data_IF_848395886401
#
_entry.id   IF_848395886401
#
_cell.length_a   1.000
_cell.length_b   1.000
_cell.length_c   1.000
_cell.angle_alpha   90.00
_cell.angle_beta   90.00
_cell.angle_gamma   90.00
#
_symmetry.space_group_name_H-M   'P 1'
#
loop_
_entity.id
_entity.type
_entity.pdbx_description
1 polymer ?
#
# COMPACT_ATOMS: atom_id res chain seq x y z
N UNK A 1 4.16 0.57 -9.57
CA UNK A 1 5.48 -0.13 -9.64
C UNK A 1 4.90 -1.13 -11.20
N UNK A 2 6.76 -1.55 -11.19
CA UNK A 2 6.70 -2.47 -13.11
C UNK A 2 5.70 -3.36 -12.90
N UNK A 3 5.20 -4.10 -11.99
CA UNK A 3 4.32 -5.33 -11.71
C UNK A 3 2.96 -4.87 -12.02
N UNK A 4 2.52 -3.59 -11.97
CA UNK A 4 0.90 -2.51 -11.68
C UNK A 4 0.78 -2.25 -13.24
N UNK A 5 2.39 -2.05 -13.89
CA UNK A 5 1.99 -1.34 -15.44
C UNK A 5 1.18 -2.70 -16.05
N UNK A 6 0.99 -4.16 -15.88
CA UNK A 6 0.42 -4.84 -16.60
C UNK A 6 -1.24 -4.11 -16.31
N UNK A 7 -1.63 -3.53 -15.54
CA UNK A 7 -2.85 -2.98 -15.22
C UNK A 7 -3.12 -2.24 -15.95
N UNK A 8 -2.13 -1.30 -16.86
CA UNK A 8 -2.18 0.07 -17.10
C UNK A 8 -2.60 -0.36 -18.32
N UNK A 9 -3.57 0.55 -18.77
CA UNK A 9 -4.98 0.51 -19.81
C UNK A 9 -6.12 -0.12 -19.36
N UNK A 10 -6.15 -1.12 -18.60
CA UNK A 10 -7.34 -1.73 -18.55
C UNK A 10 -8.71 -0.73 -18.40
N UNK A 11 -9.47 -0.86 -18.45
CA UNK A 11 -10.54 -0.16 -18.53
C UNK A 11 -11.11 0.37 -17.15
N UNK A 12 -11.81 1.53 -16.55
CA UNK A 12 -12.37 1.65 -15.32
C UNK A 12 -10.99 1.40 -14.07
N UNK A 13 -10.08 1.62 -14.82
CA UNK A 13 -8.52 1.47 -13.60
C UNK A 13 -7.77 2.34 -13.32
N UNK A 14 -7.66 3.13 -13.03
CA UNK A 14 -6.76 4.45 -12.43
C UNK A 14 -5.31 4.10 -11.65
N UNK A 15 -4.67 4.46 -12.12
CA UNK A 15 -3.32 4.30 -12.07
C UNK A 15 -2.50 5.29 -10.99
N UNK A 16 -1.97 5.28 -10.13
CA UNK A 16 -1.56 6.17 -9.02
C UNK A 16 0.32 5.89 -8.50
N UNK A 17 0.63 6.95 -8.45
CA UNK A 17 1.72 6.88 -8.17
C UNK A 17 2.39 6.62 -6.35
N UNK A 18 3.18 6.52 -6.14
CA UNK A 18 3.44 6.26 -4.71
C UNK A 18 4.35 7.36 -4.34
N UNK A 19 3.91 8.37 -3.35
CA UNK A 19 4.84 9.21 -2.82
C UNK A 19 6.41 8.49 -1.77
N UNK A 20 5.73 7.35 -1.36
CA UNK A 20 6.71 6.77 -0.32
C UNK A 20 8.19 6.16 -1.31
N UNK A 21 8.12 5.43 -1.98
CA UNK A 21 9.06 5.68 -3.55
C UNK A 21 9.50 6.74 -4.06
N UNK A 22 8.93 7.60 -4.46
CA UNK A 22 9.58 8.69 -4.76
C UNK A 22 10.88 9.70 -3.07
N UNK A 23 10.40 9.12 -1.68
CA UNK A 23 10.53 10.03 -0.82
C UNK A 23 12.07 9.21 -0.72
N UNK A 24 11.77 7.43 -0.85
CA UNK A 24 13.16 6.85 -0.73
C UNK A 24 14.44 7.05 -1.93
N UNK A 25 14.22 7.37 -2.96
CA UNK A 25 15.47 8.16 -3.87
C UNK A 25 15.87 9.12 -3.04
N UNK A 26 15.10 9.91 -2.43
CA UNK A 26 16.10 11.17 -2.36
C UNK A 26 16.69 10.79 -0.93
N UNK A 27 16.19 9.88 -0.02
CA UNK A 27 16.58 9.36 0.68
C UNK A 27 18.53 8.71 0.98
N UNK A 28 18.34 7.87 -0.47
CA UNK A 28 19.64 7.43 -0.79
C UNK A 28 20.20 8.43 -1.64
N UNK A 29 19.95 10.00 -1.70
CA UNK A 29 20.90 10.43 -2.15
C UNK A 29 21.10 11.52 -0.95
N UNK A 30 21.26 11.31 0.27
CA UNK A 30 21.68 12.68 1.11
C UNK A 30 22.91 11.89 1.35
N UNK A 31 23.36 10.68 1.61
CA UNK A 31 25.00 10.75 0.97
C UNK A 31 25.85 11.55 0.20
N UNK A 32 25.16 11.69 -0.92
CA UNK A 32 25.89 12.75 -2.01
C UNK A 32 25.51 14.02 -1.25
N UNK A 33 24.34 14.62 -1.21
CA UNK A 33 24.14 16.09 -1.01
C UNK A 33 23.35 16.11 0.13
N UNK A 34 23.22 15.82 1.22
CA UNK A 34 22.83 15.74 2.42
C UNK A 34 21.42 17.16 2.22
N UNK A 35 22.04 18.44 1.71
CA UNK A 35 21.31 19.64 2.00
C UNK A 35 20.52 19.21 0.55
N UNK A 36 20.62 19.33 -0.60
CA UNK A 36 19.56 19.26 -1.76
C UNK A 36 18.43 18.06 -1.12
N UNK A 37 19.10 16.99 -0.63
CA UNK A 37 17.92 15.85 -0.35
C UNK A 37 17.22 15.93 0.66
N UNK A 38 17.76 16.52 1.94
CA UNK A 38 16.97 17.32 2.99
C UNK A 38 15.90 17.96 2.19
N UNK A 39 16.28 19.51 1.67
CA UNK A 39 15.60 20.12 1.12
C UNK A 39 14.38 19.33 0.09
N UNK A 40 14.46 18.64 -0.72
CA UNK A 40 13.69 17.92 -1.29
C UNK A 40 12.34 17.15 -0.03
N UNK A 41 13.34 16.34 0.82
CA UNK A 41 12.74 15.86 2.00
C UNK A 41 11.35 16.59 2.92
N UNK A 42 11.98 17.94 3.00
CA UNK A 42 10.95 18.69 3.65
C UNK A 42 9.30 18.89 2.04
N UNK A 43 9.57 19.06 1.26
CA UNK A 43 8.22 19.16 0.35
C UNK A 43 7.60 17.73 0.40
N UNK A 44 8.24 16.78 0.41
CA UNK A 44 7.38 15.58 0.45
C UNK A 44 6.58 15.40 1.88
N UNK A 45 7.24 15.38 3.25
CA UNK A 45 7.19 15.89 4.46
C UNK A 45 6.00 16.28 4.76
N UNK A 46 5.65 17.72 3.96
CA UNK A 46 4.87 18.43 3.89
C UNK A 46 3.31 17.82 3.62
N UNK A 47 3.90 17.16 2.40
CA UNK A 47 2.55 15.88 1.85
C UNK A 47 2.31 14.97 3.04
N UNK A 48 2.73 14.42 3.82
CA UNK A 48 2.28 13.41 4.55
C UNK A 48 2.07 14.16 5.88
N UNK A 49 2.27 15.48 6.05
CA UNK A 49 1.85 16.04 7.08
C UNK A 49 0.22 16.33 7.20
N UNK A 50 -0.11 16.66 5.78
CA UNK A 50 -1.08 17.25 5.45
C UNK A 50 -2.40 16.28 5.66
N UNK A 51 -2.04 14.44 5.19
CA UNK A 51 -2.39 13.18 5.55
C UNK A 51 -2.59 12.88 6.64
N UNK A 52 -1.55 13.71 7.29
CA UNK A 52 -1.95 13.35 9.15
C UNK A 52 -3.16 14.25 9.66
N UNK A 53 -2.89 15.45 9.37
CA UNK A 53 -4.13 16.45 9.30
C UNK A 53 -5.50 16.02 9.04
N UNK A 54 -5.52 15.48 7.55
CA UNK A 54 -6.69 14.62 7.21
C UNK A 54 -7.21 13.81 7.85
N UNK A 55 -6.46 12.75 8.49
CA UNK A 55 -7.13 10.97 8.95
C UNK A 55 -8.18 10.58 9.16
N UNK A 56 -8.93 11.48 9.94
CA UNK A 56 -10.01 11.63 10.94
C UNK A 56 -11.54 12.43 9.95
N UNK A 57 -10.72 13.12 8.92
CA UNK A 57 -12.19 13.41 7.79
C UNK A 57 -12.56 12.36 6.95
N UNK A 58 -13.56 13.40 6.88
CA UNK A 58 -14.08 12.61 5.22
C UNK A 58 -13.74 12.52 4.22
N UNK A 59 -14.19 11.38 2.77
CA UNK A 59 -13.27 11.91 1.75
C UNK A 59 -13.19 13.01 0.85
N UNK A 60 -14.83 13.88 1.33
CA UNK A 60 -14.90 14.62 0.69
C UNK A 60 -13.90 15.68 1.65
N UNK A 61 -14.19 16.02 2.93
CA UNK A 61 -13.08 16.94 3.13
C UNK A 61 -11.63 16.75 2.98
N UNK A 62 -11.05 15.30 2.89
CA UNK A 62 -9.63 15.19 2.57
C UNK A 62 -9.75 15.53 1.36
N UNK A 63 -10.40 15.02 0.12
CA UNK A 63 -10.39 15.98 -0.84
C UNK A 63 -9.90 17.05 -1.32
N UNK A 64 -11.26 18.07 -0.71
CA UNK A 64 -10.37 19.66 -0.57
C UNK A 64 -9.44 19.77 -0.08
N UNK A 65 -8.79 19.33 2.03
CA UNK A 65 -7.92 19.80 1.80
C UNK A 65 -6.83 19.33 1.54
N UNK A 66 -6.73 18.58 0.34
CA UNK A 66 -5.21 18.01 -0.42
C UNK A 66 -5.50 18.72 -1.45
N UNK A 67 -6.68 19.58 -1.69
CA UNK A 67 -6.33 20.39 -3.01
C UNK A 67 -6.09 22.36 -2.77
N UNK A 68 -6.55 22.02 -1.62
CA UNK A 68 -6.11 23.52 -0.83
C UNK A 68 -4.67 23.63 -0.50
N UNK A 69 -4.41 22.33 -0.09
CA UNK A 69 -2.46 22.46 0.55
C UNK A 69 -1.63 21.56 -0.16
N UNK A 70 -2.12 20.69 -0.31
CA UNK A 70 -1.87 19.33 -1.05
C UNK A 70 -0.91 19.43 -2.16
N UNK A 71 -1.91 19.85 -3.23
CA UNK A 71 -1.72 20.11 -4.80
C UNK A 71 -0.73 21.57 -4.95
N UNK A 72 -1.14 22.70 -4.52
CA UNK A 72 0.06 23.74 -4.04
C UNK A 72 1.32 23.49 -3.77
N UNK A 73 1.62 22.76 -3.16
CA UNK A 73 3.20 21.84 -2.68
C UNK A 73 3.53 21.09 -3.64
N UNK A 74 2.83 20.50 -4.05
CA UNK A 74 3.30 19.90 -5.25
C UNK A 74 4.07 20.70 -6.33
N UNK A 75 3.19 21.59 -6.90
CA UNK A 75 3.75 22.06 -7.50
C UNK A 75 4.89 23.19 -7.13
N UNK A 76 4.89 23.86 -6.27
CA UNK A 76 6.06 24.15 -5.65
C UNK A 76 7.43 23.16 -5.52
N UNK A 77 7.43 22.07 -5.36
CA UNK A 77 8.34 21.15 -5.30
C UNK A 77 9.05 20.53 -7.10
N UNK A 78 7.42 20.80 -8.13
CA UNK A 78 7.96 20.96 -9.16
C UNK A 78 8.33 21.88 -9.70
N UNK A 79 8.80 23.02 -9.32
CA UNK A 79 9.03 24.11 -9.51
C UNK A 79 10.70 23.79 -9.10
N UNK A 80 10.85 23.67 -8.08
CA UNK A 80 11.93 23.07 -7.32
C UNK A 80 13.34 22.61 -7.84
N UNK A 81 12.43 21.25 -8.14
CA UNK A 81 13.36 20.43 -8.75
C UNK A 81 13.34 21.04 -10.19
N UNK A 82 12.67 21.42 -10.67
CA UNK A 82 13.24 22.21 -12.65
C UNK A 82 14.72 23.50 -12.07
N UNK A 83 14.34 23.79 -11.11
CA UNK A 83 15.39 24.55 -10.48
C UNK A 83 16.80 24.44 -10.21
N UNK A 84 16.57 23.09 -9.69
CA UNK A 84 17.59 22.46 -9.29
C UNK A 84 18.34 21.66 -10.18
N UNK A 85 17.70 20.86 -11.26
CA UNK A 85 18.11 20.22 -12.02
C UNK A 85 19.52 20.39 -13.06
N UNK A 86 20.04 21.52 -12.76
CA UNK A 86 21.21 21.95 -13.02
C UNK A 86 21.75 22.21 -12.19
N UNK A 87 21.90 22.11 -10.85
CA UNK A 87 22.61 22.49 -10.29
C UNK A 87 24.04 21.77 -9.91
N UNK A 88 25.31 22.47 -10.30
CA UNK A 88 26.81 21.90 -10.21
C UNK A 88 26.71 21.07 -9.22
N UNK A 89 26.42 20.94 -8.15
CA UNK A 89 26.43 19.99 -6.91
C UNK A 89 25.77 18.98 -7.25
N UNK A 90 24.57 18.95 -7.93
CA UNK A 90 23.90 17.56 -7.92
C UNK A 90 24.81 16.08 -8.42
N UNK A 91 25.15 15.91 -7.99
CA UNK A 91 25.37 13.66 -8.15
C UNK A 91 24.34 13.16 -8.59
N UNK A 92 24.74 11.82 -9.07
CA UNK A 92 24.03 11.04 -9.83
C UNK A 92 22.95 10.35 -9.35
N UNK A 93 22.76 10.29 -8.07
CA UNK A 93 21.48 9.45 -6.83
C UNK A 93 19.99 10.60 -6.92
N UNK A 94 21.13 12.26 -6.59
CA UNK A 94 20.06 13.48 -6.91
C UNK A 94 19.52 13.72 -8.12
N UNK A 95 20.64 13.30 -9.27
CA UNK A 95 19.68 13.82 -10.66
C UNK A 95 18.51 12.59 -10.69
N UNK A 96 18.75 11.27 -10.60
CA UNK A 96 18.00 9.99 -10.37
C UNK A 96 16.58 10.20 -9.76
N UNK A 97 16.98 10.81 -8.44
CA UNK A 97 15.81 11.03 -7.45
C UNK A 97 14.71 11.85 -8.25
N UNK A 98 15.32 13.10 -8.83
CA UNK A 98 14.59 13.97 -9.95
C UNK A 98 13.63 13.91 -10.84
N UNK A 99 14.53 12.90 -11.46
CA UNK A 99 14.04 12.70 -12.72
C UNK A 99 13.07 11.04 -12.60
N UNK A 100 13.17 10.30 -11.60
CA UNK A 100 12.00 9.60 -11.25
C UNK A 100 11.05 10.09 -10.51
N UNK A 101 10.82 11.03 -9.99
CA UNK A 101 9.78 12.01 -9.45
C UNK A 101 8.95 12.86 -10.32
N UNK A 102 9.55 13.37 -11.09
CA UNK A 102 9.47 14.23 -12.23
C UNK A 102 8.38 13.32 -13.56
N UNK A 103 9.30 12.39 -14.03
CA UNK A 103 8.66 11.18 -14.96
C UNK A 103 7.15 10.93 -14.01
N UNK A 104 7.52 10.60 -12.98
CA UNK A 104 6.10 10.24 -12.35
C UNK A 104 4.95 11.27 -11.58
N UNK A 105 5.67 12.51 -11.63
CA UNK A 105 4.77 13.75 -11.20
C UNK A 105 2.89 13.58 -11.36
N UNK A 106 2.81 13.12 -12.55
CA UNK A 106 0.93 13.33 -12.69
C UNK A 106 0.50 12.18 -12.34
N UNK A 107 1.08 10.67 -11.90
CA UNK A 107 0.63 9.96 -11.32
C UNK A 107 0.49 10.35 -9.66
N UNK A 108 1.58 10.71 -9.29
CA UNK A 108 2.13 11.44 -7.93
C UNK A 108 1.35 11.94 -7.39
N UNK A 109 0.42 13.04 -8.24
CA UNK A 109 -0.48 13.85 -8.24
C UNK A 109 -1.72 13.58 -8.09
N UNK A 110 -2.16 12.42 -8.55
CA UNK A 110 -3.32 12.06 -8.95
C UNK A 110 -4.39 11.66 -7.46
N UNK A 111 -3.63 11.57 -6.37
CA UNK A 111 -4.43 11.18 -4.92
C UNK A 111 -5.20 11.81 -4.52
N UNK A 112 -4.89 13.53 -5.09
CA UNK A 112 -5.57 14.69 -4.27
C UNK A 112 -6.82 14.83 -4.98
N UNK A 113 -7.01 13.86 -5.96
CA UNK A 113 -8.71 14.07 -6.74
C UNK A 113 -9.46 13.33 -5.79
N UNK A 114 -9.45 12.60 -5.35
CA UNK A 114 -10.32 11.65 -4.56
C UNK A 114 -9.92 11.74 -2.69
N UNK A 115 -10.42 11.51 -2.45
CA UNK A 115 -10.31 11.08 -0.40
C UNK A 115 -9.87 10.14 -0.28
N UNK A 116 -10.37 8.65 -1.24
CA UNK A 116 -10.40 7.71 -0.80
C UNK A 116 -8.94 6.99 -1.27
N UNK A 117 -8.64 7.94 -1.94
CA UNK A 117 -6.94 7.03 -3.00
C UNK A 117 -6.16 7.39 -1.49
N UNK A 118 -4.89 6.23 -1.55
CA UNK A 118 -3.61 6.66 -0.42
C UNK A 118 -2.39 7.28 -1.17
N UNK A 119 -2.16 8.56 -0.79
CA UNK A 119 -0.41 8.90 -0.78
C UNK A 119 0.56 7.93 -1.45
N UNK A 120 0.24 6.81 -0.47
CA UNK A 120 1.26 5.71 -1.21
C UNK A 120 0.38 4.07 -0.95
N UNK A 121 1.65 3.47 -1.40
CA UNK A 121 0.55 1.76 -0.95
C UNK A 121 1.74 1.23 -0.33
N UNK A 122 2.08 1.36 0.78
CA UNK A 122 2.27 1.10 2.21
C UNK A 122 1.40 -0.06 2.68
N UNK A 123 0.36 0.48 2.50
CA UNK A 123 -0.96 -0.79 3.15
C UNK A 123 -0.46 -1.93 2.69
N UNK A 124 -0.70 -1.90 1.30
CA UNK A 124 -1.19 -2.95 0.48
C UNK A 124 0.21 -4.41 0.78
N UNK A 125 1.72 -3.22 0.67
CA UNK A 125 2.59 -3.38 0.55
C UNK A 125 3.50 -4.50 1.85
N UNK A 126 2.66 -3.75 2.94
CA UNK A 126 2.73 -4.67 3.94
C UNK A 126 1.94 -5.25 4.57
N UNK A 127 0.52 -5.48 3.80
CA UNK A 127 -0.07 -7.05 4.01
C UNK A 127 0.36 -7.93 3.12
N UNK A 128 1.74 -7.91 2.06
CA UNK A 128 2.45 -8.88 1.43
C UNK A 128 3.59 -9.03 1.94
N UNK A 129 3.70 -8.26 2.73
CA UNK A 129 5.03 -8.51 3.89
C UNK A 129 5.27 -9.90 4.49
N UNK A 130 4.82 -10.30 4.81
CA UNK A 130 4.61 -11.71 5.32
C UNK A 130 4.64 -12.71 4.50
N UNK A 131 4.12 -12.39 2.91
CA UNK A 131 4.63 -13.56 2.58
C UNK A 131 6.14 -13.61 1.80
N UNK A 132 6.40 -12.05 1.24
CA UNK A 132 7.80 -11.94 1.13
C UNK A 132 8.88 -12.42 2.07
N UNK A 133 8.65 -12.03 3.06
CA UNK A 133 9.47 -12.94 4.52
C UNK A 133 9.22 -14.34 4.38
N UNK A 134 8.30 -15.40 4.57
CA UNK A 134 7.89 -16.27 4.11
C UNK A 134 8.47 -16.77 3.24
N UNK A 135 8.89 -16.63 1.86
CA UNK A 135 9.66 -16.96 0.59
C UNK A 135 10.97 -17.55 0.45
N UNK A 136 11.95 -16.63 2.21
CA UNK A 136 12.77 -16.63 2.14
C UNK A 136 13.23 -17.97 3.16
N UNK A 137 11.97 -17.91 3.64
CA UNK A 137 12.36 -19.88 4.66
C UNK A 137 12.28 -21.12 3.83
N UNK A 138 10.94 -20.87 3.36
CA UNK A 138 11.08 -21.86 2.18
C UNK A 138 11.26 -22.26 0.82
N UNK A 139 11.49 -20.95 0.28
CA UNK A 139 12.11 -20.50 -1.05
C UNK A 139 11.35 -20.94 -2.56
N UNK A 140 10.49 -22.51 -2.29
CA UNK A 140 9.48 -22.08 -3.46
C UNK A 140 8.19 -23.14 -3.07
N UNK A 141 7.41 -22.98 -3.82
CA UNK A 141 5.99 -23.75 -3.36
C UNK A 141 5.45 -25.47 -4.13
N UNK A 142 6.56 -25.46 -5.17
CA UNK A 142 7.08 -26.92 -5.10
C UNK A 142 5.88 -27.25 -6.87
N UNK A 143 5.04 -26.18 -6.92
CA UNK A 143 3.87 -26.04 -8.19
C UNK A 143 3.09 -24.95 -7.78
N UNK A 144 2.76 -24.29 -9.21
CA UNK A 144 1.92 -22.95 -9.39
C UNK A 144 0.46 -23.58 -8.48
N UNK A 145 0.26 -24.92 -8.83
CA UNK A 145 -1.39 -24.95 -7.51
C UNK A 145 -1.34 -24.94 -6.14
N UNK A 146 0.12 -25.30 -5.80
CA UNK A 146 0.33 -24.95 -4.35
C UNK A 146 0.90 -23.93 -4.63
N UNK A 147 0.95 -22.63 -4.71
CA UNK A 147 1.36 -21.11 -4.84
C UNK A 147 0.17 -20.42 -4.95
N UNK A 148 -1.00 -21.21 -5.73
CA UNK A 148 -2.33 -20.25 -5.79
C UNK A 148 -3.00 -20.92 -4.08
N UNK A 149 -2.55 -22.16 -3.73
CA UNK A 149 -3.47 -22.79 -2.39
C UNK A 149 -2.46 -21.56 -1.55
N UNK A 150 -1.61 -21.49 -1.24
CA UNK A 150 -0.48 -20.74 -0.33
C UNK A 150 -0.52 -18.75 -0.15
N UNK A 151 -0.87 -18.50 -1.69
CA UNK A 151 -1.73 -17.39 -1.71
C UNK A 151 -3.04 -16.95 -0.93
N UNK A 152 -4.15 -18.04 -1.23
CA UNK A 152 -5.37 -18.22 -0.75
C UNK A 152 -5.25 -18.16 0.91
N UNK A 153 -4.06 -18.87 1.83
CA UNK A 153 -4.35 -18.87 3.06
C UNK A 153 -3.65 -17.68 3.57
N UNK A 154 -2.48 -17.20 2.69
CA UNK A 154 -2.03 -15.98 3.00
C UNK A 154 -3.34 -14.73 3.36
N UNK A 155 -3.80 -14.65 2.36
CA UNK A 155 -5.28 -14.05 2.11
C UNK A 155 -5.95 -13.99 3.80
N UNK A 156 -6.74 -14.75 3.38
CA UNK A 156 -7.52 -15.42 4.68
C UNK A 156 -6.87 -14.98 6.19
N UNK A 157 -5.38 -15.24 6.09
CA UNK A 157 -4.73 -14.41 7.67
C UNK A 157 -4.72 -13.37 7.12
N UNK A 158 -4.77 -12.82 6.17
CA UNK A 158 -4.65 -11.06 6.26
C UNK A 158 -5.63 -10.62 6.36
N UNK A 159 -7.01 -11.48 6.39
CA UNK A 159 -8.41 -11.04 6.41
C UNK A 159 -9.03 -11.01 7.89
N UNK A 160 -8.57 -11.66 8.56
CA UNK A 160 -8.43 -12.51 9.90
C UNK A 160 -8.14 -10.99 10.61
N UNK A 161 -6.76 -11.07 10.65
CA UNK A 161 -5.79 -9.63 10.99
C UNK A 161 -6.59 -8.27 11.28
N UNK A 162 -6.89 -8.09 9.21
CA UNK A 162 -7.98 -7.21 9.63
C UNK A 162 -8.95 -6.82 9.81
N UNK A 163 -9.75 -7.93 10.42
CA UNK A 163 -11.35 -7.80 11.37
C UNK A 163 -11.00 -7.79 12.60
N UNK A 164 -9.61 -8.10 13.43
CA UNK A 164 -9.36 -8.60 14.73
C UNK A 164 -9.90 -9.79 15.00
N UNK A 165 -10.03 -10.75 13.95
CA UNK A 165 -10.29 -12.09 13.99
C UNK A 165 -8.99 -12.95 14.71
N UNK A 166 -8.59 -13.96 15.40
CA UNK A 166 -7.18 -14.84 15.50
C UNK A 166 -7.26 -15.81 14.15
N UNK A 167 -6.73 -16.09 13.40
CA UNK A 167 -6.36 -16.68 12.31
C UNK A 167 -6.53 -18.15 12.85
N UNK A 168 -5.82 -18.71 13.38
CA UNK A 168 -5.36 -19.97 13.78
C UNK A 168 -7.28 -20.52 14.33
N UNK A 169 -7.60 -19.75 15.23
CA UNK A 169 -8.80 -20.22 16.21
C UNK A 169 -10.12 -20.07 14.48
N UNK A 170 -9.93 -19.18 13.81
CA UNK A 170 -10.89 -19.20 12.59
C UNK A 170 -10.80 -20.34 12.03
N UNK A 171 -9.67 -21.42 11.23
CA UNK A 171 -8.58 -21.61 10.75
C UNK A 171 -9.62 -23.10 11.19
N UNK A 172 -9.38 -23.33 12.34
CA UNK A 172 -9.79 -24.68 13.56
C UNK A 172 -11.17 -24.64 13.21
N UNK A 173 -12.28 -23.46 13.49
CA UNK A 173 -13.83 -23.16 13.22
C UNK A 173 -14.30 -23.71 11.92
N UNK A 174 -13.66 -23.40 10.89
CA UNK A 174 -13.85 -23.30 9.75
C UNK A 174 -13.68 -24.71 9.27
N UNK A 175 -12.78 -25.11 9.51
CA UNK A 175 -12.20 -26.60 8.54
C UNK A 175 -12.83 -27.47 9.47
N UNK A 176 -13.77 -27.80 10.49
CA UNK A 176 -14.80 -28.43 11.38
C UNK A 176 -15.97 -28.41 10.52
N UNK A 177 -16.25 -26.73 10.41
CA UNK A 177 -17.64 -26.77 9.88
C UNK A 177 -17.87 -26.84 7.86
N UNK A 178 -16.70 -26.55 7.67
CA UNK A 178 -17.15 -26.82 5.84
C UNK A 178 -17.33 -27.95 5.35
N UNK A 179 -17.51 -29.35 5.89
CA UNK A 179 -17.84 -30.33 5.56
C UNK A 179 -19.51 -30.63 5.78
N UNK A 180 -19.93 -29.88 6.34
CA UNK A 180 -21.53 -29.48 6.47
C UNK A 180 -22.39 -28.81 5.18
N UNK A 181 -21.26 -28.41 4.22
CA UNK A 181 -21.42 -27.74 3.27
C UNK A 181 -21.24 -28.08 1.85
N UNK A 182 -20.56 -28.96 1.63
CA UNK A 182 -19.97 -29.52 0.81
C UNK A 182 -20.78 -29.87 -0.42
N UNK A 183 -22.01 -29.80 -0.44
CA UNK A 183 -23.10 -29.91 -1.63
C UNK A 183 -22.92 -28.36 -2.28
N UNK A 184 -22.22 -27.63 -1.95
CA UNK A 184 -21.98 -26.09 -3.17
C UNK A 184 -23.45 -25.68 -3.45
N UNK A 185 -24.46 -25.53 -2.41
CA UNK A 185 -25.56 -25.25 -2.56
C UNK A 185 -26.02 -24.46 -1.18
N UNK A 186 -24.49 -24.43 -0.17
CA UNK A 186 -25.15 -23.56 1.22
C UNK A 186 -24.54 -22.10 1.11
N UNK A 187 -24.98 -21.13 1.42
CA UNK A 187 -24.35 -19.77 1.73
C UNK A 187 -23.04 -19.73 3.13
N UNK A 188 -22.43 -19.89 2.70
CA UNK A 188 -20.55 -19.76 3.71
C UNK A 188 -20.21 -18.39 3.59
N UNK A 189 -21.23 -17.27 4.00
CA UNK A 189 -20.89 -16.22 4.10
C UNK A 189 -20.23 -15.75 5.22
N UNK A 190 -21.27 -16.51 6.40
CA UNK A 190 -20.98 -16.13 7.56
C UNK A 190 -19.71 -17.06 8.17
N UNK A 191 -18.95 -17.20 7.38
CA UNK A 191 -17.18 -18.33 7.73
C UNK A 191 -16.46 -17.18 7.48
N UNK A 192 -17.25 -16.09 6.31
CA UNK A 192 -15.71 -15.28 6.07
C UNK A 192 -15.45 -14.52 7.48
N UNK A 193 -14.43 -13.95 7.49
CA UNK A 193 -13.83 -13.65 8.62
C UNK A 193 -14.18 -11.90 9.20
N UNK A 194 -14.54 -11.88 8.06
CA UNK A 194 -15.02 -10.36 8.22
C UNK A 194 -16.63 -10.59 9.38
N UNK A 195 -17.57 -11.50 9.05
CA UNK A 195 -18.91 -12.05 9.69
C UNK A 195 -18.72 -12.97 10.59
N UNK A 196 -17.55 -13.76 10.97
CA UNK A 196 -17.29 -14.95 12.03
C UNK A 196 -17.25 -14.50 13.11
N UNK A 197 -18.32 -15.04 14.16
CA UNK A 197 -18.37 -14.95 15.32
C UNK A 197 -17.93 -16.38 16.05
N UNK A 198 -16.98 -15.91 16.99
CA UNK A 198 -16.78 -17.71 17.80
C UNK A 198 -18.23 -17.76 18.67
N UNK A 199 -18.52 -19.38 17.93
CA UNK A 199 -18.92 -20.03 19.33
C UNK A 199 -19.38 -20.38 20.51
N UNK A 200 -19.86 -19.59 20.93
CA UNK A 200 -19.34 -19.63 22.74
C UNK A 200 -19.43 -21.18 23.31
N UNK A 201 -19.94 -22.01 22.56
CA UNK A 201 -19.88 -23.13 23.04
C UNK A 201 -18.57 -24.06 23.25
N UNK A 202 -17.52 -23.75 22.16
CA UNK A 202 -16.33 -24.37 22.44
C UNK A 202 -15.42 -24.02 23.92
N UNK A 203 -15.86 -23.03 24.63
CA UNK A 203 -15.08 -22.78 25.67
C UNK A 203 -14.89 -23.79 26.92
N UNK A 204 -16.07 -24.58 26.85
CA UNK A 204 -15.91 -25.71 27.57
C UNK A 204 -15.37 -27.39 27.58
N UNK A 205 -14.35 -27.28 26.87
CA UNK A 205 -14.00 -28.77 26.58
C UNK A 205 -12.31 -28.63 26.57
N UNK A 206 -11.76 -27.87 27.35
CA UNK A 206 -10.36 -28.00 27.84
C UNK A 206 -9.94 -27.63 29.14
#
# INVERSE_FOLDING_TARGET
>A
YDVYNKFSGMEGKTMLGCWAHARRKFVDAIKENERLASEALVYIGDLYHVETLAADLSNEERMQMRREKSYPQIRKFEEWMQAKYFDPSMGPLMRTAIEYTFKRLPKLSMYVNDGSWHIDNNGVENAIRPLAIGRKNYLFCGSDASAVRVSMIYSFIATCKANGVEPREWFEDVIRRIPEYENGRSDVTHLLPKNWKRNSNDCNQR
#
